data_IF_493364408281
#
_entry.id   IF_493364408281
#
_cell.length_a   1.000
_cell.length_b   1.000
_cell.length_c   1.000
_cell.angle_alpha   90.00
_cell.angle_beta   90.00
_cell.angle_gamma   90.00
#
_symmetry.space_group_name_H-M   'P 1'
#
loop_
_entity.id
_entity.type
_entity.pdbx_description
1 polymer ?
#
# COMPACT_ATOMS: atom_id res chain seq x y z
N UNK A 1 10.27 13.50 14.52
CA UNK A 1 11.15 12.03 13.94
C UNK A 1 10.22 10.90 14.40
N UNK A 2 10.03 9.94 13.27
CA UNK A 2 9.82 8.24 13.86
C UNK A 2 10.46 7.65 14.54
N UNK A 3 9.98 6.66 15.37
CA UNK A 3 10.72 6.39 16.08
C UNK A 3 11.19 5.07 15.40
N UNK A 4 12.42 4.33 15.23
CA UNK A 4 13.20 3.54 14.32
C UNK A 4 12.76 1.83 15.01
N UNK A 5 12.70 1.52 15.96
CA UNK A 5 12.28 0.65 16.63
C UNK A 5 11.47 -0.50 16.06
N UNK A 6 10.35 0.29 15.93
CA UNK A 6 8.57 -0.09 15.25
C UNK A 6 8.79 -0.95 13.76
N UNK A 7 9.67 0.25 13.15
CA UNK A 7 9.62 0.25 11.65
C UNK A 7 10.65 -1.50 10.80
N UNK A 8 11.30 -1.93 12.12
CA UNK A 8 11.95 -3.06 11.88
C UNK A 8 11.11 -4.29 12.09
N UNK A 9 9.85 -4.27 12.61
CA UNK A 9 8.56 -5.29 12.52
C UNK A 9 7.74 -5.00 11.25
N UNK A 10 7.18 -3.92 11.11
CA UNK A 10 6.98 -3.36 9.99
C UNK A 10 7.18 -4.28 8.72
N UNK A 11 8.96 -4.12 8.55
CA UNK A 11 9.84 -4.58 7.32
C UNK A 11 9.82 -6.11 7.22
N UNK A 12 9.84 -6.56 8.34
CA UNK A 12 10.10 -7.92 8.51
C UNK A 12 8.73 -9.17 8.98
N UNK A 13 7.53 -8.23 9.94
CA UNK A 13 7.07 -9.12 10.74
C UNK A 13 5.85 -9.64 9.94
N UNK A 14 5.54 -10.07 9.04
CA UNK A 14 4.94 -10.48 8.17
C UNK A 14 5.57 -11.66 7.03
N UNK A 15 6.28 -11.35 7.12
CA UNK A 15 7.45 -12.21 5.63
C UNK A 15 6.47 -14.16 5.91
N UNK A 16 6.79 -13.86 6.77
CA UNK A 16 6.28 -15.77 7.01
C UNK A 16 4.74 -15.86 8.04
N UNK A 17 4.46 -17.13 7.63
CA UNK A 17 3.31 -17.32 8.64
C UNK A 17 3.08 -17.14 9.71
N UNK A 18 4.17 -18.00 10.52
CA UNK A 18 4.20 -17.76 12.40
C UNK A 18 4.58 -16.90 12.48
N UNK A 19 5.05 -15.47 11.78
CA UNK A 19 4.91 -14.17 11.60
C UNK A 19 3.75 -13.30 11.95
N UNK A 20 2.89 -13.65 10.79
CA UNK A 20 1.41 -13.32 10.62
C UNK A 20 0.53 -13.98 12.29
N UNK A 21 0.97 -15.04 11.98
CA UNK A 21 0.35 -15.77 13.41
C UNK A 21 0.16 -15.10 14.60
N UNK A 22 2.11 -14.79 15.18
CA UNK A 22 2.52 -13.89 16.02
C UNK A 22 1.70 -12.55 16.20
N UNK A 23 1.31 -11.91 15.38
CA UNK A 23 0.76 -10.37 15.18
C UNK A 23 -0.49 -10.74 14.88
N UNK A 24 -1.17 -11.58 14.58
CA UNK A 24 -2.33 -11.83 14.67
C UNK A 24 -3.17 -11.95 15.90
N UNK A 25 -2.15 -12.72 16.78
CA UNK A 25 -2.39 -12.79 18.32
C UNK A 25 -2.09 -11.58 19.27
N UNK A 26 -1.65 -10.64 18.45
CA UNK A 26 -1.35 -9.08 19.06
C UNK A 26 -2.75 -8.13 19.18
N UNK A 27 -3.64 -8.97 17.78
CA UNK A 27 -4.36 -8.15 17.38
C UNK A 27 -5.58 -7.45 18.26
N UNK A 28 -5.34 -8.23 19.51
CA UNK A 28 -6.73 -8.11 21.03
C UNK A 28 -5.34 -7.71 22.44
N UNK A 29 -4.39 -7.07 21.92
CA UNK A 29 -2.83 -6.77 22.82
C UNK A 29 -4.02 -5.58 24.08
N UNK A 30 -3.86 -5.61 25.07
CA UNK A 30 -4.32 -4.32 26.31
C UNK A 30 -3.42 -3.47 25.69
N UNK A 31 -1.99 -3.13 25.39
CA UNK A 31 -1.83 -1.73 24.66
C UNK A 31 -1.79 -1.53 23.58
N UNK A 32 -2.14 -0.26 23.31
CA UNK A 32 -2.70 0.29 22.20
C UNK A 32 -1.48 0.38 20.96
N UNK A 33 -0.25 0.71 21.40
CA UNK A 33 0.48 0.56 20.49
C UNK A 33 0.77 -0.35 19.78
N UNK A 34 1.00 -1.38 20.67
CA UNK A 34 1.47 -2.76 20.10
C UNK A 34 0.14 -3.18 19.31
N UNK A 35 -1.38 -3.22 19.72
CA UNK A 35 -2.21 -3.95 18.71
C UNK A 35 -2.32 -3.15 16.99
N UNK A 36 -2.00 -1.84 17.48
CA UNK A 36 -2.06 -1.02 16.15
C UNK A 36 -1.12 -1.14 15.59
N UNK A 37 0.31 -1.54 15.87
CA UNK A 37 1.55 -1.92 15.01
C UNK A 37 1.38 -3.24 14.24
N UNK A 38 0.31 -4.49 15.10
CA UNK A 38 0.37 -5.37 14.43
C UNK A 38 -1.09 -5.81 13.30
N UNK A 39 -1.65 -4.76 13.35
CA UNK A 39 -2.85 -4.48 12.88
C UNK A 39 -2.40 -3.80 11.27
N UNK A 40 -1.58 -2.85 11.57
CA UNK A 40 -0.77 -2.25 10.54
C UNK A 40 0.18 -3.15 9.92
N UNK A 41 0.86 -4.35 10.33
CA UNK A 41 1.62 -5.00 9.85
C UNK A 41 1.03 -6.04 8.94
N UNK A 42 -0.18 -6.47 9.84
CA UNK A 42 -0.98 -7.50 9.19
C UNK A 42 -1.74 -7.04 7.64
N UNK A 43 -2.07 -5.36 7.51
CA UNK A 43 -2.74 -5.19 6.78
C UNK A 43 -2.01 -4.73 5.55
N UNK A 44 -0.99 -4.03 6.05
CA UNK A 44 0.40 -4.37 4.74
C UNK A 44 0.50 -5.31 3.84
N UNK A 45 0.38 -7.04 4.66
CA UNK A 45 0.29 -7.41 3.38
C UNK A 45 -0.72 -8.35 2.90
N UNK A 46 -2.27 -7.52 3.32
CA UNK A 46 -3.47 -8.53 2.86
C UNK A 46 -3.72 -9.26 3.68
N UNK A 47 -3.39 -9.66 5.01
CA UNK A 47 -3.68 -10.63 6.01
C UNK A 47 -5.26 -10.21 6.42
N UNK A 48 -6.25 -11.74 5.66
CA UNK A 48 -7.54 -11.32 6.24
C UNK A 48 -8.26 -10.76 7.50
N UNK A 49 -7.23 -11.12 8.66
CA UNK A 49 -7.60 -11.08 10.19
C UNK A 49 -7.07 -9.41 10.54
N UNK A 50 -6.34 -8.67 9.63
CA UNK A 50 -6.54 -7.24 9.71
C UNK A 50 -7.87 -6.61 9.33
N UNK A 51 -8.38 -7.14 8.09
CA UNK A 51 -9.36 -6.47 7.87
C UNK A 51 -10.92 -6.66 9.00
N UNK A 52 -10.57 -7.95 9.34
CA UNK A 52 -11.72 -7.82 10.88
C UNK A 52 -11.72 -7.47 11.54
N UNK A 53 -10.71 -7.49 11.69
CA UNK A 53 -9.97 -6.47 13.03
C UNK A 53 -10.38 -4.75 13.13
N UNK A 54 -9.96 -4.17 11.49
CA UNK A 54 -10.35 -3.15 10.87
C UNK A 54 -11.98 -2.46 11.03
N UNK A 55 -12.55 -3.96 10.62
CA UNK A 55 -14.20 -3.91 10.67
C UNK A 55 -14.75 -3.27 12.04
N UNK A 56 -14.15 -4.34 12.71
CA UNK A 56 -14.77 -4.05 14.29
C UNK A 56 -14.67 -3.07 14.98
N UNK A 57 -13.57 -2.22 14.50
CA UNK A 57 -12.41 -1.11 15.55
C UNK A 57 -13.52 0.13 14.61
N UNK A 58 -13.58 0.28 13.34
CA UNK A 58 -14.16 1.29 12.76
C UNK A 58 -15.80 0.99 12.85
N UNK A 59 -16.26 -0.24 13.08
CA UNK A 59 -17.76 -0.26 13.59
C UNK A 59 -18.40 0.25 15.09
N UNK A 60 -17.45 0.25 16.07
CA UNK A 60 -17.81 0.53 17.24
C UNK A 60 -18.42 1.80 17.22
N UNK A 61 -19.38 1.40 18.52
CA UNK A 61 -20.18 2.90 18.30
C UNK A 61 -18.90 4.17 19.05
N UNK A 62 -18.04 3.45 19.48
CA UNK A 62 -16.89 4.30 20.33
C UNK A 62 -15.55 5.10 19.33
N UNK A 63 -15.94 5.96 18.49
CA UNK A 63 -15.32 6.73 17.64
C UNK A 63 -13.97 7.62 18.11
N UNK A 64 -14.26 7.59 19.97
CA UNK A 64 -13.34 8.87 20.18
C UNK A 64 -11.72 8.89 20.36
N UNK A 65 -11.43 7.33 20.55
CA UNK A 65 -10.42 6.81 20.62
C UNK A 65 -9.26 6.01 19.19
N UNK A 66 -9.94 6.59 18.23
CA UNK A 66 -9.19 6.22 17.30
C UNK A 66 -7.72 6.34 16.60
N UNK A 67 -6.70 5.39 16.38
CA UNK A 67 -5.72 5.59 16.64
C UNK A 67 -5.55 5.93 15.18
N UNK A 68 -4.12 6.61 14.66
CA UNK A 68 -3.38 6.97 12.90
C UNK A 68 -3.36 5.53 12.36
N UNK A 69 -2.49 4.61 13.19
CA UNK A 69 -2.38 3.53 12.60
C UNK A 69 -3.49 2.89 12.09
N UNK A 70 -4.83 2.90 12.71
CA UNK A 70 -5.76 2.30 12.60
C UNK A 70 -6.46 2.44 10.82
N UNK A 71 -6.55 3.83 11.10
CA UNK A 71 -6.60 4.58 9.65
C UNK A 71 -5.73 3.76 8.22
N UNK A 72 -4.49 4.10 8.76
CA UNK A 72 -3.19 3.54 7.91
C UNK A 72 -3.53 2.07 7.46
N UNK A 73 -3.98 1.48 8.09
CA UNK A 73 -4.12 0.06 8.44
C UNK A 73 -5.92 -0.08 7.06
N UNK A 74 -6.68 0.75 7.81
CA UNK A 74 -7.77 0.68 6.13
C UNK A 74 -7.51 0.97 4.91
N UNK A 75 -6.47 2.37 4.87
CA UNK A 75 -5.71 2.28 3.44
C UNK A 75 -4.94 1.59 2.99
N UNK A 76 -3.91 0.77 3.47
CA UNK A 76 -3.29 -0.13 3.20
C UNK A 76 -4.00 -1.37 3.08
N UNK A 77 -5.25 -1.87 3.46
CA UNK A 77 -6.27 -2.80 3.15
C UNK A 77 -6.78 -2.21 1.84
N UNK A 78 -7.14 -1.28 1.80
CA UNK A 78 -8.29 -0.50 0.60
C UNK A 78 -9.15 -1.24 0.11
N UNK A 79 -9.85 -2.52 1.27
CA UNK A 79 -11.40 -2.81 0.81
C UNK A 79 -12.41 -2.07 1.12
N UNK A 80 -13.38 -2.22 -0.38
CA UNK A 80 -14.67 -1.32 -0.36
C UNK A 80 -15.70 -1.48 1.08
N UNK A 81 -15.31 -2.65 1.75
CA UNK A 81 -16.31 -2.58 2.96
C UNK A 81 -16.04 -1.76 4.33
N UNK A 82 -14.96 -0.88 4.03
CA UNK A 82 -14.64 -0.12 5.15
C UNK A 82 -14.99 1.04 4.56
N UNK A 83 -15.41 1.72 3.62
CA UNK A 83 -16.34 2.82 3.09
C UNK A 83 -16.85 2.99 3.87
N UNK A 84 -18.39 2.66 3.94
CA UNK A 84 -19.64 3.72 4.72
C UNK A 84 -18.70 3.47 6.16
N UNK A 85 -18.02 2.58 6.66
CA UNK A 85 -17.42 3.02 8.29
C UNK A 85 -16.94 4.04 8.13
N UNK A 86 -15.42 4.29 7.26
CA UNK A 86 -14.51 5.53 7.28
C UNK A 86 -15.68 7.07 7.12
N UNK A 87 -16.55 6.99 5.91
CA UNK A 87 -17.44 7.93 5.68
C UNK A 87 -18.16 8.19 6.69
N UNK A 88 -18.80 7.26 8.28
CA UNK A 88 -19.78 7.68 9.49
C UNK A 88 -19.03 8.30 9.94
N UNK A 89 -17.07 7.56 10.01
CA UNK A 89 -16.11 8.57 11.06
C UNK A 89 -15.98 9.88 10.40
N UNK A 90 -15.84 10.57 9.28
CA UNK A 90 -15.70 11.81 8.70
C UNK A 90 -17.13 12.54 8.85
N UNK A 91 -18.45 12.02 8.60
CA UNK A 91 -19.41 12.94 9.65
C UNK A 91 -18.98 12.94 10.79
N UNK A 92 -18.95 12.26 11.74
CA UNK A 92 -18.70 12.42 13.53
C UNK A 92 -17.89 13.00 13.66
N UNK A 93 -16.72 13.40 12.51
CA UNK A 93 -15.55 14.32 13.37
C UNK A 93 -15.69 15.85 12.32
N UNK A 94 -16.76 15.99 11.87
CA UNK A 94 -17.30 17.24 10.89
C UNK A 94 -16.72 18.48 12.16
N UNK A 95 -15.95 19.22 11.62
CA UNK A 95 -15.96 20.41 12.69
C UNK A 95 -14.70 20.33 13.34
N UNK A 96 -14.12 19.26 13.75
CA UNK A 96 -12.79 19.25 14.54
C UNK A 96 -11.57 18.76 13.65
N UNK A 97 -10.47 19.92 14.04
CA UNK A 97 -9.54 20.26 13.30
C UNK A 97 -8.23 19.79 13.73
N UNK A 98 -8.37 17.63 13.54
CA UNK A 98 -7.54 16.87 14.06
C UNK A 98 -6.49 16.25 13.55
N UNK A 99 -5.56 16.25 13.43
CA UNK A 99 -4.35 15.59 12.50
C UNK A 99 -4.88 14.12 12.36
N UNK A 100 -5.66 13.23 12.58
CA UNK A 100 -6.16 11.92 11.92
C UNK A 100 -7.13 12.62 10.41
N UNK A 101 -7.58 13.58 10.22
CA UNK A 101 -7.75 14.36 9.09
C UNK A 101 -6.80 13.30 7.51
N UNK A 102 -6.38 13.66 7.99
CA UNK A 102 -4.86 13.10 6.44
C UNK A 102 -5.03 11.83 6.03
N UNK A 103 -4.90 11.03 7.19
CA UNK A 103 -5.13 9.08 7.43
C UNK A 103 -6.26 9.21 6.94
N UNK A 104 -7.70 9.86 7.29
CA UNK A 104 -8.68 9.33 7.18
C UNK A 104 -9.33 9.79 5.68
N UNK A 105 -9.03 10.81 5.21
CA UNK A 105 -9.37 10.97 3.82
C UNK A 105 -8.47 10.66 2.66
N UNK A 106 -7.35 9.70 3.07
CA UNK A 106 -6.23 9.21 2.54
C UNK A 106 -7.16 7.20 2.27
N UNK A 107 -7.94 6.50 3.80
CA UNK A 107 -8.32 5.77 3.91
C UNK A 107 -9.24 5.72 2.86
N UNK A 108 -10.67 6.79 3.32
CA UNK A 108 -11.74 7.47 2.34
C UNK A 108 -11.29 6.55 0.49
N UNK A 109 -10.23 7.51 0.14
CA UNK A 109 -10.09 7.41 -1.16
C UNK A 109 -9.24 6.61 -1.68
N UNK A 110 -8.80 5.58 -0.83
CA UNK A 110 -8.37 4.07 -0.96
C UNK A 110 -9.63 2.92 -1.34
N UNK A 111 -10.59 2.94 -0.13
CA UNK A 111 -11.72 2.14 0.42
C UNK A 111 -12.44 2.70 -0.63
N UNK A 112 -12.67 3.42 -1.61
CA UNK A 112 -13.61 4.10 -2.30
C UNK A 112 -14.00 2.65 -3.19
N UNK A 113 -15.58 2.85 -3.72
CA UNK A 113 -16.01 1.91 -4.27
C UNK A 113 -15.45 1.24 -5.53
N UNK A 114 -14.91 2.86 -6.21
CA UNK A 114 -14.31 2.91 -7.49
C UNK A 114 -12.71 2.77 -7.71
N UNK A 115 -12.07 2.77 -6.49
CA UNK A 115 -10.73 3.22 -6.37
C UNK A 115 -9.39 1.91 -7.13
N UNK A 116 -10.10 0.85 -6.64
CA UNK A 116 -9.52 -0.49 -6.98
C UNK A 116 -9.66 -0.45 -8.67
N UNK A 117 -11.14 0.13 -9.80
CA UNK A 117 -10.98 0.11 -10.98
C UNK A 117 -10.38 1.39 -11.80
N UNK A 118 -10.24 2.30 -10.95
CA UNK A 118 -9.17 3.54 -11.14
C UNK A 118 -7.84 3.28 -10.90
N UNK A 119 -7.76 2.63 -10.63
CA UNK A 119 -6.04 1.57 -9.64
C UNK A 119 -5.39 0.91 -10.80
N UNK A 120 -6.75 0.17 -11.78
CA UNK A 120 -6.52 -1.02 -13.12
C UNK A 120 -6.40 0.13 -13.92
N UNK A 121 -6.93 1.24 -14.39
CA UNK A 121 -5.97 1.91 -14.97
C UNK A 121 -5.52 2.64 -15.03
N UNK A 122 -4.86 3.27 -13.96
CA UNK A 122 -3.58 3.80 -13.60
C UNK A 122 -2.76 2.74 -14.08
N UNK A 123 -2.56 1.49 -13.49
CA UNK A 123 -1.81 0.46 -14.11
C UNK A 123 -1.93 0.73 -15.57
N UNK A 124 -2.48 0.43 -16.28
CA UNK A 124 -2.27 -0.02 -17.53
C UNK A 124 -1.94 1.25 -18.40
N UNK A 125 -1.58 2.17 -17.96
CA UNK A 125 -1.77 3.68 -18.23
C UNK A 125 0.10 3.74 -17.61
N UNK A 126 -0.09 3.60 -16.42
CA UNK A 126 1.71 3.61 -15.95
C UNK A 126 2.55 2.55 -16.86
N UNK A 127 2.37 0.97 -16.78
CA UNK A 127 3.12 0.31 -17.62
C UNK A 127 3.62 0.93 -19.60
N UNK A 128 2.43 1.25 -20.05
CA UNK A 128 2.09 1.67 -21.52
C UNK A 128 3.09 3.22 -21.40
N UNK A 129 2.88 3.90 -20.27
CA UNK A 129 4.19 4.87 -20.21
C UNK A 129 5.24 4.83 -20.32
N UNK A 130 5.47 4.03 -19.26
CA UNK A 130 7.32 3.28 -19.35
C UNK A 130 7.66 2.60 -20.47
N UNK A 131 6.75 2.03 -21.51
CA UNK A 131 6.87 1.54 -21.95
C UNK A 131 7.91 2.67 -23.09
N UNK A 132 6.62 3.51 -23.46
CA UNK A 132 6.78 4.59 -24.21
C UNK A 132 8.24 5.44 -23.90
N UNK A 133 8.46 5.39 -22.59
CA UNK A 133 9.62 6.34 -22.36
C UNK A 133 10.93 5.05 -22.32
N UNK A 134 11.14 4.01 -22.35
CA UNK A 134 12.13 2.68 -22.80
C UNK A 134 12.54 2.73 -24.50
N UNK A 135 11.40 2.75 -25.21
CA UNK A 135 11.03 2.44 -26.28
C UNK A 135 12.77 2.58 -27.46
N UNK A 136 13.02 3.83 -27.24
CA UNK A 136 14.62 4.25 -28.28
C UNK A 136 15.40 3.69 -27.39
N UNK A 137 15.32 3.27 -26.14
CA UNK A 137 16.85 2.96 -24.96
C UNK A 137 17.39 1.84 -25.19
N UNK A 138 18.61 1.70 -26.09
CA UNK A 138 19.08 0.54 -26.33
C UNK A 138 19.79 -0.30 -25.14
N UNK A 139 19.52 0.43 -23.92
CA UNK A 139 20.27 0.18 -22.81
C UNK A 139 19.19 -0.99 -22.40
N UNK A 140 18.23 -0.42 -22.16
CA UNK A 140 17.08 -1.02 -21.33
C UNK A 140 16.24 -1.96 -22.38
N UNK A 141 16.50 -2.39 -23.35
CA UNK A 141 16.12 -2.65 -24.67
C UNK A 141 15.36 -4.36 -24.46
N UNK A 142 15.90 -4.68 -23.51
CA UNK A 142 15.86 -6.10 -23.05
C UNK A 142 15.31 -6.84 -21.79
N UNK A 143 15.48 -5.39 -21.04
CA UNK A 143 13.95 -5.38 -20.07
C UNK A 143 12.45 -5.36 -20.57
N UNK A 144 12.30 -6.18 -19.63
CA UNK A 144 10.18 -5.55 -19.36
C UNK A 144 9.84 -5.63 -18.14
N UNK A 145 9.10 -4.12 -17.91
CA UNK A 145 8.64 -3.99 -16.87
C UNK A 145 6.84 -4.73 -17.08
N UNK A 146 6.36 -5.48 -15.85
CA UNK A 146 5.50 -6.11 -15.36
C UNK A 146 4.85 -5.56 -14.13
N UNK A 147 3.58 -5.77 -14.28
CA UNK A 147 2.93 -5.36 -12.53
C UNK A 147 2.62 -6.90 -12.49
N UNK A 148 2.63 -7.21 -11.06
CA UNK A 148 2.34 -8.26 -10.57
C UNK A 148 1.15 -8.10 -9.17
N UNK A 149 0.38 -8.77 -8.98
CA UNK A 149 -0.93 -8.57 -8.18
C UNK A 149 -1.91 -7.41 -8.75
N UNK A 150 -2.58 -7.06 -7.77
CA UNK A 150 -3.38 -5.93 -8.05
C UNK A 150 -3.78 -5.15 -7.02
N UNK A 151 -4.26 -3.61 -6.94
CA UNK A 151 -4.58 -2.87 -6.42
C UNK A 151 -5.27 -3.76 -4.77
N UNK A 152 -4.57 -3.38 -3.48
CA UNK A 152 -3.28 -2.11 -3.08
C UNK A 152 -2.12 -2.46 -3.00
N UNK A 153 -2.26 -4.46 -3.75
CA UNK A 153 -0.65 -4.62 -2.95
C UNK A 153 0.03 -4.60 -4.61
N UNK A 154 -0.22 -4.19 -5.83
CA UNK A 154 0.36 -4.18 -7.09
C UNK A 154 2.13 -3.93 -6.72
N UNK A 155 2.69 -5.19 -7.55
CA UNK A 155 3.93 -4.89 -7.26
C UNK A 155 4.76 -4.94 -8.67
N UNK A 156 5.91 -3.82 -8.60
CA UNK A 156 6.74 -3.79 -10.12
C UNK A 156 7.53 -4.83 -10.18
N UNK A 157 7.56 -5.58 -11.07
CA UNK A 157 8.86 -6.50 -11.01
C UNK A 157 8.91 -6.60 -12.65
N UNK A 158 9.94 -6.40 -12.70
CA UNK A 158 11.02 -6.27 -14.00
C UNK A 158 11.84 -7.63 -14.85
N UNK A 159 11.71 -7.89 -15.38
CA UNK A 159 12.26 -8.80 -15.83
C UNK A 159 13.22 -8.85 -17.19
N UNK A 160 14.98 -9.12 -17.44
CA UNK A 160 15.98 -9.27 -17.82
C UNK A 160 15.93 -10.71 -19.25
N UNK A 161 16.68 -10.47 -20.03
CA UNK A 161 16.76 -11.00 -21.29
C UNK A 161 17.82 -12.87 -20.60
N UNK A 162 18.04 -12.78 -19.15
CA UNK A 162 18.14 -14.03 -18.67
C UNK A 162 17.16 -15.32 -18.15
N UNK A 163 17.01 -16.30 -18.79
CA UNK A 163 15.96 -16.55 -19.08
C UNK A 163 15.47 -17.43 -17.32
N UNK A 164 14.74 -17.40 -16.91
CA UNK A 164 14.10 -17.70 -15.54
C UNK A 164 13.81 -16.65 -14.62
N UNK A 165 12.82 -17.03 -13.82
CA UNK A 165 12.06 -16.66 -12.47
C UNK A 165 13.19 -16.12 -11.88
N UNK A 166 14.00 -16.43 -12.36
CA UNK A 166 15.46 -16.03 -11.23
C UNK A 166 15.86 -14.73 -11.95
N UNK A 167 15.71 -14.15 -12.81
CA UNK A 167 15.55 -12.85 -13.28
C UNK A 167 14.46 -11.91 -12.63
N UNK A 168 13.50 -12.17 -11.92
CA UNK A 168 12.58 -10.97 -11.52
C UNK A 168 13.24 -10.45 -10.71
N UNK A 169 13.31 -9.05 -10.11
CA UNK A 169 13.83 -8.52 -9.72
C UNK A 169 12.46 -7.21 -9.47
N UNK A 170 12.41 -7.05 -7.77
CA UNK A 170 11.51 -5.70 -7.42
C UNK A 170 12.21 -4.39 -8.53
N UNK A 171 11.28 -3.76 -8.43
CA UNK A 171 12.10 -2.07 -8.97
C UNK A 171 12.30 -1.38 -7.70
N UNK A 172 13.50 -1.39 -7.27
CA UNK A 172 14.17 -0.38 -6.23
C UNK A 172 13.18 0.34 -5.75
N UNK A 173 13.03 0.83 -4.74
CA UNK A 173 12.07 1.91 -3.98
C UNK A 173 10.87 2.17 -4.64
N UNK A 174 10.26 1.01 -5.10
CA UNK A 174 9.04 0.57 -5.66
C UNK A 174 8.48 -0.64 -5.59
N UNK A 175 8.39 -1.21 -4.47
CA UNK A 175 8.02 -2.28 -3.61
C UNK A 175 6.89 -2.52 -4.00
N UNK A 176 6.44 -1.31 -3.67
CA UNK A 176 4.55 -1.48 -4.52
C UNK A 176 4.23 -0.39 -5.00
N UNK A 177 3.08 -0.46 -6.09
CA UNK A 177 2.75 1.17 -6.72
C UNK A 177 1.94 1.94 -5.88
N UNK A 178 1.53 1.47 -4.78
CA UNK A 178 0.53 1.87 -3.73
C UNK A 178 0.94 2.55 -2.62
N UNK A 179 1.88 2.87 -2.90
CA UNK A 179 2.62 2.66 -0.94
C UNK A 179 1.81 4.24 -0.50
N UNK A 180 1.88 5.08 -0.37
CA UNK A 180 0.52 6.41 0.37
C UNK A 180 -0.03 7.49 -0.66
N UNK A 181 -0.16 6.90 -1.80
CA UNK A 181 -1.28 7.54 -2.42
C UNK A 181 -2.64 6.65 -3.06
N UNK A 182 -3.52 7.20 -3.10
CA UNK A 182 -5.05 6.72 -3.76
C UNK A 182 -4.69 6.84 -5.23
N UNK A 183 -5.54 5.89 -5.76
CA UNK A 183 -5.53 5.99 -7.23
C UNK A 183 -6.44 7.71 -7.72
N UNK A 184 -7.11 8.50 -6.69
CA UNK A 184 -7.15 9.50 -7.14
C UNK A 184 -6.26 10.79 -6.97
N UNK A 185 -5.31 10.38 -6.68
CA UNK A 185 -4.06 11.92 -6.55
C UNK A 185 -2.77 10.91 -7.07
N UNK A 186 -3.00 9.93 -7.85
CA UNK A 186 -1.65 9.31 -8.34
C UNK A 186 -1.19 10.07 -9.20
N UNK A 187 0.29 10.72 -9.45
CA UNK A 187 0.84 11.56 -10.09
C UNK A 187 1.64 10.29 -11.39
N UNK A 188 0.78 9.84 -12.50
CA UNK A 188 1.21 9.00 -13.50
C UNK A 188 2.28 9.53 -13.95
N UNK A 189 2.89 10.75 -14.58
CA UNK A 189 3.49 11.12 -15.64
C UNK A 189 5.05 11.32 -14.80
N UNK A 190 4.85 11.45 -13.39
CA UNK A 190 6.48 11.69 -12.54
C UNK A 190 6.90 10.48 -12.02
N UNK A 191 5.66 9.55 -11.63
CA UNK A 191 5.69 8.09 -11.53
C UNK A 191 6.38 7.17 -12.43
N UNK A 192 5.88 7.50 -13.53
CA UNK A 192 6.39 6.42 -15.19
C UNK A 192 8.24 6.72 -15.22
N UNK A 193 8.47 8.50 -15.10
CA UNK A 193 9.27 8.78 -15.33
C UNK A 193 10.62 8.68 -14.30
N UNK A 194 9.81 8.61 -12.94
CA UNK A 194 11.07 7.85 -11.41
C UNK A 194 11.29 6.66 -11.94
N UNK A 195 10.53 5.41 -12.37
CA UNK A 195 10.77 4.14 -12.88
C UNK A 195 11.57 3.71 -13.92
N UNK A 196 11.37 4.61 -15.13
CA UNK A 196 12.15 4.51 -15.88
C UNK A 196 13.90 4.71 -15.94
N UNK A 197 13.80 5.67 -14.90
CA UNK A 197 15.54 6.73 -14.29
C UNK A 197 15.57 5.42 -13.49
N UNK A 198 15.03 4.85 -13.24
CA UNK A 198 15.23 3.11 -11.87
C UNK A 198 15.99 2.16 -12.41
N UNK A 199 14.94 1.96 -13.70
CA UNK A 199 15.28 0.94 -14.66
C UNK A 199 16.68 1.27 -15.47
N UNK A 200 17.40 1.97 -16.13
CA UNK A 200 18.44 2.42 -16.12
C UNK A 200 19.22 2.64 -15.44
N UNK A 201 19.19 3.24 -14.33
CA UNK A 201 20.34 2.93 -13.30
C UNK A 201 20.44 1.64 -12.68
N UNK A 202 19.73 0.75 -12.59
CA UNK A 202 19.68 -0.98 -12.40
C UNK A 202 20.62 -1.70 -13.71
N UNK A 203 20.99 -1.27 -14.92
CA UNK A 203 21.65 -1.17 -15.90
C UNK A 203 22.59 -0.95 -16.16
N UNK A 204 23.10 -0.01 -15.33
CA UNK A 204 24.48 1.16 -15.55
C UNK A 204 25.60 0.22 -14.22
N UNK A 205 24.68 -0.20 -13.13
CA UNK A 205 25.59 -0.57 -12.00
C UNK A 205 25.83 -2.00 -12.11
#
# INVERSE_FOLDING_TARGET
MRDWACFGLYLSGASSPEARDALAARLSDPDAKTRCEALLALASVGDERALAAVEERLGADDTDDIYELELEAAAALADPRLYPLLARLEEAWEGDDDELKRPLALALARCHPDAAAQAAEIERAFAARVDVLLADDELTSDLTLSLRESYPYTKLVVTGSGSGESDLRLVQGWDRLWDDQSPAAYALEQEAQSAALTLRDIRRS
#
